data_IF_272614651886
#
_entry.id   IF_272614651886
#
_cell.length_a   1.000
_cell.length_b   1.000
_cell.length_c   1.000
_cell.angle_alpha   90.00
_cell.angle_beta   90.00
_cell.angle_gamma   90.00
#
_symmetry.space_group_name_H-M   'P 1'
#
loop_
_entity.id
_entity.type
_entity.pdbx_description
1 polymer ?
#
# COMPACT_ATOMS: atom_id res chain seq x y z
N UNK A 1 -2.25 -18.10 14.37
CA UNK A 1 -2.45 -17.46 14.24
C UNK A 1 -1.16 -16.67 14.05
N UNK A 2 -0.67 -15.43 13.34
CA UNK A 2 0.51 -15.07 13.19
C UNK A 2 -0.14 -13.74 13.45
N UNK A 3 1.21 -12.53 14.30
CA UNK A 3 1.12 -11.36 14.56
C UNK A 3 2.05 -10.76 13.99
N UNK A 4 2.00 -9.81 12.80
CA UNK A 4 2.78 -8.89 12.27
C UNK A 4 2.89 -7.39 13.05
N UNK A 5 3.94 -6.95 12.80
CA UNK A 5 4.00 -5.13 13.29
C UNK A 5 4.30 -4.99 12.11
N UNK A 6 4.04 -3.12 11.52
CA UNK A 6 4.54 -2.20 10.92
C UNK A 6 6.20 -2.00 11.48
N UNK A 7 6.94 -1.82 10.51
CA UNK A 7 8.20 -1.70 10.69
C UNK A 7 8.96 -0.48 9.54
N UNK A 8 9.75 0.34 9.75
CA UNK A 8 10.43 1.19 8.55
C UNK A 8 11.68 0.93 8.96
N UNK A 9 12.61 1.10 7.71
CA UNK A 9 14.85 0.58 7.90
C UNK A 9 14.50 1.42 9.79
N UNK A 10 14.53 2.33 9.58
CA UNK A 10 15.22 3.23 11.03
C UNK A 10 14.68 2.68 12.39
N UNK A 11 13.55 2.00 12.08
CA UNK A 11 12.95 1.83 13.85
C UNK A 11 13.55 0.39 14.37
N UNK A 12 14.98 0.06 14.46
CA UNK A 12 15.27 -0.66 15.14
C UNK A 12 15.01 -1.09 16.81
N UNK A 13 14.94 0.42 17.38
CA UNK A 13 14.67 -0.06 18.74
C UNK A 13 12.92 -0.86 18.83
N UNK A 14 11.84 -0.41 17.70
CA UNK A 14 10.57 -0.76 17.78
C UNK A 14 11.07 -2.32 17.60
N UNK A 15 11.09 -2.86 16.06
CA UNK A 15 12.25 -3.83 16.09
C UNK A 15 12.35 -4.97 17.54
N UNK A 16 13.37 -4.59 18.20
CA UNK A 16 13.93 -5.12 19.39
C UNK A 16 12.53 -5.31 20.52
N UNK A 17 12.09 -4.60 20.42
CA UNK A 17 10.75 -4.62 21.85
C UNK A 17 9.56 -5.31 21.07
N UNK A 18 9.23 -5.31 19.39
CA UNK A 18 8.03 -6.74 18.69
C UNK A 18 8.93 -7.77 19.34
N UNK A 19 10.19 -8.29 19.51
CA UNK A 19 10.53 -9.38 19.43
C UNK A 19 10.44 -9.49 20.73
N UNK A 20 10.79 -8.91 21.71
CA UNK A 20 10.89 -9.07 23.41
C UNK A 20 9.04 -9.67 23.73
N UNK A 21 7.79 -9.24 22.75
CA UNK A 21 6.75 -9.58 22.86
C UNK A 21 5.94 -10.55 22.37
N UNK A 22 7.40 -11.01 21.38
CA UNK A 22 7.17 -12.27 20.57
C UNK A 22 6.36 -12.22 19.10
N UNK A 23 6.21 -10.74 18.46
CA UNK A 23 6.34 -10.43 17.30
C UNK A 23 7.29 -10.42 16.46
N UNK A 24 7.64 -11.48 15.56
CA UNK A 24 8.25 -12.38 15.01
C UNK A 24 7.98 -12.08 13.34
N UNK A 25 7.08 -10.88 12.59
CA UNK A 25 6.97 -10.86 11.58
C UNK A 25 6.48 -9.71 11.25
N UNK A 26 7.41 -8.90 10.31
CA UNK A 26 7.33 -7.72 9.59
C UNK A 26 6.48 -7.31 8.54
N UNK A 27 5.48 -5.97 8.48
CA UNK A 27 4.75 -5.62 7.38
C UNK A 27 6.12 -4.47 7.23
N UNK A 28 6.31 -4.60 6.23
CA UNK A 28 7.93 -3.60 5.45
C UNK A 28 6.82 -2.28 4.69
N UNK A 29 7.40 -1.13 4.73
CA UNK A 29 7.32 0.04 3.65
C UNK A 29 8.65 -0.27 2.83
N UNK A 30 8.38 -0.27 1.60
CA UNK A 30 9.83 -0.01 0.63
C UNK A 30 10.26 1.61 0.91
N UNK A 31 11.32 1.25 0.62
CA UNK A 31 12.48 2.59 0.80
C UNK A 31 12.09 3.94 -0.34
N UNK A 32 11.82 4.87 0.01
CA UNK A 32 12.02 6.24 -1.22
C UNK A 32 12.76 7.02 -1.11
N UNK A 33 14.27 6.55 -0.41
CA UNK A 33 15.42 7.09 -0.66
C UNK A 33 16.16 7.49 -1.55
N UNK A 34 17.08 8.58 -1.91
CA UNK A 34 18.09 8.14 -2.96
C UNK A 34 18.92 7.36 -2.85
N UNK A 35 19.01 6.32 -4.11
CA UNK A 35 20.31 5.36 -4.14
C UNK A 35 19.44 4.15 -3.85
N UNK A 36 18.03 4.08 -3.67
CA UNK A 36 17.44 2.81 -3.55
C UNK A 36 16.72 2.47 -5.01
N UNK A 37 17.32 1.84 -5.93
CA UNK A 37 16.25 1.15 -6.54
C UNK A 37 15.00 0.08 -6.07
N UNK A 38 14.01 -0.12 -6.34
CA UNK A 38 13.04 -0.62 -6.10
C UNK A 38 13.28 -1.90 -7.31
N UNK A 39 13.83 -2.25 -8.50
CA UNK A 39 13.71 -3.32 -9.14
C UNK A 39 15.44 -4.04 -9.07
N UNK A 40 16.02 -3.95 -8.05
CA UNK A 40 17.52 -4.11 -8.31
C UNK A 40 17.39 -5.44 -7.13
N UNK A 41 17.35 -6.40 -6.98
CA UNK A 41 17.65 -7.64 -6.15
C UNK A 41 18.38 -7.39 -5.15
N UNK A 42 19.75 -6.55 -5.62
CA UNK A 42 20.77 -5.89 -4.51
C UNK A 42 20.34 -5.49 -3.55
N UNK A 43 19.91 -4.12 -3.77
CA UNK A 43 18.74 -3.67 -2.78
C UNK A 43 18.07 -4.46 -1.76
N UNK A 44 17.22 -5.06 -2.44
CA UNK A 44 16.51 -5.81 -1.75
C UNK A 44 16.75 -6.24 -0.95
N UNK A 45 18.07 -7.36 -1.35
CA UNK A 45 18.31 -7.92 0.11
C UNK A 45 19.48 -7.53 0.86
N UNK A 46 19.87 -6.59 0.63
CA UNK A 46 20.54 -5.48 1.53
C UNK A 46 19.45 -4.91 2.50
N UNK A 47 18.29 -4.26 2.03
CA UNK A 47 16.99 -3.57 3.10
C UNK A 47 16.64 -5.23 3.86
N UNK A 48 16.20 -6.13 3.43
CA UNK A 48 15.64 -6.93 4.30
C UNK A 48 17.04 -7.66 5.06
N UNK A 49 17.66 -7.90 5.11
CA UNK A 49 18.79 -8.29 5.68
C UNK A 49 18.87 -7.49 7.13
N UNK A 50 18.97 -6.00 6.95
CA UNK A 50 18.65 -5.13 8.26
C UNK A 50 17.76 -5.73 8.95
N UNK A 51 16.29 -6.39 8.38
CA UNK A 51 14.91 -6.28 9.25
C UNK A 51 15.75 -8.27 9.87
N UNK A 52 15.97 -8.85 8.62
CA UNK A 52 16.42 -10.12 9.31
C UNK A 52 17.49 -10.04 10.49
N UNK A 53 18.22 -9.47 10.25
CA UNK A 53 19.60 -9.57 11.37
C UNK A 53 18.78 -9.34 12.56
N UNK A 54 17.83 -8.56 12.97
CA UNK A 54 17.05 -8.16 14.06
C UNK A 54 16.24 -8.94 14.06
N UNK A 55 16.12 -10.87 13.16
CA UNK A 55 15.16 -11.68 13.68
C UNK A 55 13.41 -11.37 13.37
N UNK A 56 13.33 -10.43 12.50
CA UNK A 56 12.33 -10.42 11.88
C UNK A 56 11.86 -10.63 10.21
N UNK A 57 10.81 -11.69 10.41
CA UNK A 57 10.51 -12.00 8.73
C UNK A 57 9.53 -11.21 8.30
N UNK A 58 9.78 -10.78 6.94
CA UNK A 58 8.94 -9.91 6.18
C UNK A 58 7.92 -10.92 5.24
N UNK A 59 6.67 -10.37 5.73
CA UNK A 59 5.59 -11.05 5.39
C UNK A 59 4.79 -10.06 4.73
N UNK A 60 4.44 -8.86 4.36
CA UNK A 60 3.86 -8.16 3.57
C UNK A 60 4.46 -6.62 3.32
N UNK A 61 4.59 -6.13 2.05
CA UNK A 61 4.50 -4.96 1.73
C UNK A 61 4.20 -3.96 1.75
N UNK A 62 3.84 -2.79 2.27
CA UNK A 62 3.08 -1.84 2.73
C UNK A 62 3.16 -0.92 2.93
N UNK A 63 3.36 0.68 2.62
CA UNK A 63 2.36 0.66 1.58
C UNK A 63 3.61 0.73 0.44
N UNK A 64 2.98 0.54 -1.09
CA UNK A 64 3.91 0.78 -2.06
C UNK A 64 4.07 2.41 -2.32
N UNK A 65 5.22 2.72 -3.23
CA UNK A 65 5.74 4.20 -3.11
C UNK A 65 4.51 5.10 -3.80
N UNK A 66 3.95 6.29 -3.23
CA UNK A 66 3.12 6.70 -3.27
C UNK A 66 3.39 7.36 -4.71
N UNK A 67 4.67 7.91 -4.72
CA UNK A 67 4.88 8.44 -5.86
C UNK A 67 5.12 7.30 -7.53
N UNK A 68 5.56 6.49 -7.34
CA UNK A 68 5.47 5.37 -8.32
C UNK A 68 4.04 4.63 -8.81
N UNK A 69 3.10 5.17 -7.64
CA UNK A 69 1.66 4.10 -7.53
C UNK A 69 0.89 4.89 -7.83
N UNK A 70 0.52 6.56 -7.61
CA UNK A 70 -0.45 7.77 -7.82
C UNK A 70 -0.23 8.09 -9.78
N UNK A 71 1.05 7.21 -10.33
CA UNK A 71 0.51 7.45 -11.77
C UNK A 71 -0.11 6.14 -12.67
N UNK A 72 0.06 5.25 -11.67
CA UNK A 72 -1.13 4.23 -11.96
C UNK A 72 -2.44 4.43 -11.67
N UNK A 73 -2.46 4.97 -10.63
CA UNK A 73 -4.11 5.64 -10.67
C UNK A 73 -5.07 6.11 -10.55
N UNK A 74 -4.13 7.05 -10.93
CA UNK A 74 -4.30 8.77 -12.01
C UNK A 74 -4.49 8.81 -13.15
N UNK A 75 -4.15 7.12 -14.05
CA UNK A 75 -3.71 7.05 -15.11
C UNK A 75 -2.69 8.08 -15.90
N UNK A 76 -1.97 8.64 -15.19
CA UNK A 76 -0.69 9.47 -15.93
C UNK A 76 -0.27 9.24 -16.42
N UNK A 77 0.68 10.39 -17.29
CA UNK A 77 1.72 9.89 -18.50
C UNK A 77 2.93 8.97 -17.49
N UNK A 78 3.57 8.35 -18.36
CA UNK A 78 4.54 7.39 -17.55
C UNK A 78 4.01 5.97 -16.74
N UNK A 79 3.14 6.00 -16.66
CA UNK A 79 1.71 4.66 -16.54
C UNK A 79 2.69 3.60 -16.52
N UNK A 80 3.15 3.48 -18.14
CA UNK A 80 3.88 1.91 -18.56
C UNK A 80 5.13 1.81 -17.62
N UNK A 81 5.61 2.23 -17.56
CA UNK A 81 7.38 2.16 -16.66
C UNK A 81 6.59 1.96 -15.41
N UNK A 82 5.83 2.68 -14.96
CA UNK A 82 5.26 2.68 -13.14
C UNK A 82 4.91 1.14 -13.29
N UNK A 83 3.97 0.35 -14.09
CA UNK A 83 3.69 -0.70 -14.33
C UNK A 83 5.06 -1.73 -14.28
N UNK A 84 5.67 -1.58 -15.10
CA UNK A 84 6.88 -2.36 -15.25
C UNK A 84 7.78 -2.25 -13.87
N UNK A 85 8.23 -1.54 -13.28
CA UNK A 85 8.70 -1.51 -11.59
C UNK A 85 7.77 -2.26 -10.44
N UNK A 86 6.18 -1.85 -11.26
CA UNK A 86 5.62 -2.52 -10.01
C UNK A 86 5.48 -4.17 -10.38
N UNK A 87 5.26 -4.72 -11.35
CA UNK A 87 5.63 -5.98 -11.91
C UNK A 87 6.77 -6.47 -11.34
N UNK A 88 8.09 -6.48 -11.45
CA UNK A 88 9.73 -5.76 -10.54
C UNK A 88 9.50 -6.20 -9.10
N UNK A 89 8.82 -5.34 -8.56
CA UNK A 89 8.68 -5.58 -7.12
C UNK A 89 7.74 -6.70 -7.03
N UNK A 90 6.92 -7.47 -7.76
CA UNK A 90 6.25 -8.40 -7.04
C UNK A 90 7.15 -9.28 -7.76
N UNK A 91 7.96 -9.86 -8.24
CA UNK A 91 9.01 -10.71 -8.81
C UNK A 91 9.88 -10.76 -7.69
N UNK A 92 10.48 -9.68 -7.21
CA UNK A 92 11.16 -9.85 -6.03
C UNK A 92 10.88 -10.13 -4.78
N UNK A 93 9.34 -9.69 -4.74
CA UNK A 93 8.87 -10.00 -3.31
C UNK A 93 8.49 -11.61 -3.62
N UNK A 94 8.12 -12.21 -4.38
CA UNK A 94 8.14 -13.88 -4.83
C UNK A 94 9.51 -14.55 -4.30
N UNK A 95 10.68 -13.84 -4.94
CA UNK A 95 11.73 -14.34 -5.10
C UNK A 95 12.61 -14.16 -3.34
N UNK A 96 11.98 -13.44 -2.72
CA UNK A 96 12.38 -13.40 -1.40
C UNK A 96 11.79 -13.66 -0.03
N UNK A 97 10.77 -14.42 -0.81
CA UNK A 97 9.78 -14.98 -0.27
C UNK A 97 8.55 -14.21 0.72
N UNK A 98 8.33 -12.83 0.04
CA UNK A 98 7.35 -12.31 1.23
C UNK A 98 5.54 -12.38 0.46
N UNK A 99 4.76 -12.78 1.14
CA UNK A 99 4.05 -13.71 0.49
C UNK A 99 3.05 -12.39 0.20
N UNK A 100 2.89 -11.11 0.71
CA UNK A 100 1.28 -10.52 0.44
C UNK A 100 1.65 -9.00 0.00
N UNK A 101 1.53 -8.22 -0.52
CA UNK A 101 1.19 -7.22 -0.77
C UNK A 101 0.12 -6.64 -0.90
N UNK A 102 0.53 -5.48 0.25
CA UNK A 102 -0.60 -4.73 0.33
C UNK A 102 -0.68 -3.29 -0.12
N UNK A 103 -1.73 -3.03 -0.96
CA UNK A 103 -2.06 -1.96 -1.61
C UNK A 103 -3.28 -1.06 -1.66
N UNK A 104 -3.21 0.16 -1.73
CA UNK A 104 -4.77 0.93 -1.59
C UNK A 104 -4.92 0.64 -3.40
N UNK A 105 -6.61 2.07 -3.71
CA UNK A 105 -6.65 2.83 -4.84
C UNK A 105 -6.99 3.93 -4.69
N UNK A 106 -6.52 4.98 -3.28
CA UNK A 106 -6.68 6.08 -3.06
C UNK A 106 -5.77 6.86 -4.17
N UNK A 107 -6.73 7.38 -5.20
CA UNK A 107 -6.20 8.51 -6.01
C UNK A 107 -5.73 9.56 -5.71
N UNK A 108 -4.72 9.97 -5.76
CA UNK A 108 -3.95 11.41 -5.74
C UNK A 108 -4.00 11.54 -3.89
N UNK A 109 -4.81 11.89 -3.47
CA UNK A 109 -5.20 11.96 -1.78
C UNK A 109 -5.28 10.60 -1.66
N UNK A 110 -4.16 9.91 -0.38
CA UNK A 110 -3.98 8.73 -0.12
C UNK A 110 -4.89 8.69 1.19
N UNK A 111 -4.22 7.98 2.17
CA UNK A 111 -4.57 7.86 3.67
C UNK A 111 -4.36 9.44 3.97
N UNK A 112 -5.80 9.97 4.75
CA UNK A 112 -5.93 11.79 5.07
C UNK A 112 -6.56 11.28 6.50
N UNK A 113 -6.20 12.27 7.44
CA UNK A 113 -6.77 12.69 8.99
C UNK A 113 -6.92 13.94 8.64
N UNK A 114 -8.03 14.88 9.05
CA UNK A 114 -8.35 16.39 9.70
C UNK A 114 -7.57 16.88 10.50
N UNK A 115 -7.54 15.84 11.75
CA UNK A 115 -6.80 15.76 13.01
C UNK A 115 -6.24 15.17 13.55
N UNK A 116 -4.79 15.59 14.23
CA UNK A 116 -3.29 14.85 14.42
C UNK A 116 -3.53 15.31 16.60
N UNK A 117 -3.55 13.59 17.07
CA UNK A 117 -3.40 14.03 18.35
C UNK A 117 -4.62 14.39 19.02
N UNK A 118 -5.69 13.81 18.64
CA UNK A 118 -6.75 13.74 19.08
C UNK A 118 -7.19 13.00 20.38
N UNK A 119 -7.59 13.31 21.27
CA UNK A 119 -7.80 12.96 22.63
C UNK A 119 -8.53 11.77 22.76
N UNK A 120 -8.07 10.97 23.30
CA UNK A 120 -9.45 8.97 23.13
C UNK A 120 -8.97 8.72 24.88
N UNK A 121 -9.98 8.14 25.09
CA UNK A 121 -9.92 7.62 26.12
C UNK A 121 -8.53 6.74 26.74
N UNK A 122 -8.65 7.32 28.63
CA UNK A 122 -7.30 6.89 29.12
C UNK A 122 -6.84 7.89 28.61
N UNK A 123 -6.33 8.99 28.24
CA UNK A 123 -5.70 10.19 27.84
C UNK A 123 -4.34 9.21 27.10
N UNK A 124 -4.88 8.55 25.71
CA UNK A 124 -4.43 8.56 24.52
C UNK A 124 -4.72 9.38 23.48
N UNK A 125 -3.79 9.46 22.51
CA UNK A 125 -3.95 10.78 21.62
C UNK A 125 -3.94 9.28 19.97
N UNK A 126 -5.17 9.75 19.15
CA UNK A 126 -5.17 9.42 17.82
C UNK A 126 -5.21 9.95 17.11
N UNK A 127 -5.86 9.83 15.95
CA UNK A 127 -6.16 10.50 14.53
C UNK A 127 -7.70 10.66 14.82
N UNK A 128 -7.98 11.43 13.96
CA UNK A 128 -9.49 11.72 13.47
C UNK A 128 -9.64 12.25 12.28
N UNK A 129 -11.04 12.08 11.47
CA UNK A 129 -11.27 12.67 10.57
C UNK A 129 -12.63 13.26 10.29
N UNK A 130 -12.84 14.61 9.73
CA UNK A 130 -13.97 15.24 9.69
C UNK A 130 -14.11 15.77 7.90
N UNK A 131 -15.05 15.60 7.17
CA UNK A 131 -14.68 16.06 6.06
C UNK A 131 -15.17 17.69 6.28
N UNK A 132 -15.39 18.38 6.82
CA UNK A 132 -15.41 19.92 6.85
C UNK A 132 -14.27 20.31 6.96
N UNK A 133 -13.32 19.60 7.66
CA UNK A 133 -12.37 20.18 8.09
C UNK A 133 -11.25 19.98 7.06
N UNK A 134 -11.64 19.12 5.27
CA UNK A 134 -11.31 18.94 4.53
C UNK A 134 -10.79 19.88 3.80
N UNK A 135 -9.08 20.61 2.87
CA UNK A 135 -9.29 21.67 2.12
C UNK A 135 -8.09 20.55 1.20
N UNK A 136 -8.34 20.85 -0.06
CA UNK A 136 -7.90 20.16 -1.37
C UNK A 136 -6.66 20.83 -0.99
N UNK A 137 -5.48 20.34 -1.73
CA UNK A 137 -3.31 20.90 -1.68
C UNK A 137 -3.33 21.57 -3.11
N UNK A 138 -5.18 20.79 -3.92
CA UNK A 138 -4.34 21.82 -5.62
C UNK A 138 -6.00 21.05 -6.06
N UNK A 139 -6.24 21.72 -7.41
CA UNK A 139 -6.85 21.34 -8.24
C UNK A 139 -7.73 20.13 -9.00
N UNK A 140 -6.85 19.44 -8.62
CA UNK A 140 -6.22 18.07 -9.63
C UNK A 140 -7.70 17.21 -8.82
N UNK A 141 -8.31 16.70 -9.93
CA UNK A 141 -9.19 16.02 -10.24
C UNK A 141 -9.50 14.89 -10.93
N UNK A 142 -10.34 13.60 -10.62
CA UNK A 142 -10.05 12.33 -11.37
C UNK A 142 -11.48 11.61 -10.60
N UNK A 143 -12.25 11.63 -11.59
CA UNK A 143 -13.90 10.61 -11.48
C UNK A 143 -13.53 9.07 -10.81
N UNK A 144 -14.93 9.06 -9.69
CA UNK A 144 -14.92 7.36 -9.85
C UNK A 144 -14.90 5.93 -10.85
N UNK A 145 -15.23 6.86 -12.09
CA UNK A 145 -15.03 5.70 -13.44
C UNK A 145 -13.84 5.52 -13.71
N UNK A 146 -13.37 6.72 -13.78
CA UNK A 146 -11.85 6.61 -14.39
C UNK A 146 -10.61 5.94 -13.40
N UNK A 147 -11.55 6.32 -11.80
CA UNK A 147 -10.25 5.02 -10.86
C UNK A 147 -10.69 3.93 -11.11
N UNK A 148 -11.72 3.48 -11.89
CA UNK A 148 -12.06 2.07 -11.68
C UNK A 148 -11.47 1.30 -12.68
N UNK A 149 -11.72 2.34 -13.71
CA UNK A 149 -11.28 2.08 -15.40
C UNK A 149 -9.68 1.66 -15.23
N UNK A 150 -9.01 2.38 -14.23
CA UNK A 150 -7.42 2.46 -14.37
C UNK A 150 -7.01 1.21 -13.35
N UNK A 151 -8.04 0.96 -12.10
CA UNK A 151 -8.40 -0.34 -10.84
C UNK A 151 -8.03 -1.50 -12.02
N UNK A 152 -9.21 -1.05 -12.69
CA UNK A 152 -9.67 -2.77 -13.87
C UNK A 152 -7.81 -2.75 -14.76
N UNK A 153 -7.75 -2.07 -15.41
CA UNK A 153 -6.29 -1.72 -16.13
C UNK A 153 -5.63 -2.45 -15.11
N UNK A 154 -4.92 -1.78 -14.22
CA UNK A 154 -3.93 -2.36 -13.07
C UNK A 154 -3.79 -3.68 -12.57
N UNK A 155 -5.01 -4.08 -12.32
CA UNK A 155 -5.55 -5.40 -12.07
C UNK A 155 -5.09 -6.80 -13.07
N UNK A 156 -5.81 -6.35 -14.27
CA UNK A 156 -5.73 -7.14 -15.42
C UNK A 156 -4.09 -7.21 -15.85
N UNK A 157 -3.18 -6.62 -15.41
CA UNK A 157 -1.64 -6.47 -15.68
C UNK A 157 -1.00 -7.16 -14.58
N UNK A 158 -0.98 -6.64 -12.86
CA UNK A 158 -0.78 -7.29 -12.33
C UNK A 158 -1.25 -8.65 -11.93
N UNK A 159 -2.21 -9.41 -11.48
CA UNK A 159 -2.52 -10.69 -11.03
C UNK A 159 -2.12 -11.52 -11.67
N UNK A 160 -1.95 -11.62 -13.29
CA UNK A 160 -0.91 -12.95 -13.87
C UNK A 160 0.89 -12.64 -13.33
N UNK A 161 1.18 -11.84 -12.69
CA UNK A 161 2.44 -11.34 -12.64
C UNK A 161 2.34 -12.07 -11.02
N UNK A 162 1.60 -11.81 -9.91
CA UNK A 162 1.31 -11.92 -8.70
C UNK A 162 0.83 -13.50 -8.67
N UNK A 163 0.04 -13.86 -9.15
CA UNK A 163 -0.10 -15.42 -8.98
C UNK A 163 1.11 -16.19 -9.53
N UNK A 164 2.01 -15.84 -10.92
CA UNK A 164 2.98 -16.70 -10.81
C UNK A 164 4.23 -16.43 -9.84
N UNK A 165 4.43 -15.75 -9.25
CA UNK A 165 5.05 -15.10 -8.08
C UNK A 165 4.71 -15.65 -6.63
N UNK A 166 3.48 -16.14 -6.90
CA UNK A 166 2.53 -16.56 -5.49
C UNK A 166 2.53 -15.54 -4.62
N UNK A 167 2.28 -14.14 -5.13
CA UNK A 167 2.62 -13.02 -3.98
C UNK A 167 0.65 -12.52 -4.00
N UNK A 168 0.56 -12.73 -2.63
CA UNK A 168 -1.27 -12.39 -2.47
C UNK A 168 -1.09 -11.09 -2.60
N UNK A 169 -2.56 -10.74 -3.57
CA UNK A 169 -2.57 -8.90 -3.45
C UNK A 169 -3.64 -8.79 -2.31
N UNK A 170 -3.72 -7.87 -1.35
CA UNK A 170 -4.80 -7.15 -0.19
C UNK A 170 -4.87 -5.77 -0.15
N UNK A 171 -5.96 -5.38 -0.79
CA UNK A 171 -6.71 -4.69 -1.11
C UNK A 171 -7.23 -3.24 -0.07
N UNK A 172 -6.88 -2.58 0.25
CA UNK A 172 -6.88 -2.20 1.19
C UNK A 172 -8.22 -0.84 1.25
N UNK A 173 -9.02 -0.90 1.57
CA UNK A 173 -10.13 0.02 1.48
C UNK A 173 -9.75 1.75 1.78
N UNK A 174 -10.39 2.59 1.34
CA UNK A 174 -10.29 4.30 1.00
C UNK A 174 -10.48 4.56 2.49
N UNK A 175 -9.21 5.15 2.88
CA UNK A 175 -9.50 5.73 4.28
C UNK A 175 -9.01 7.31 3.98
N UNK A 176 -10.07 8.05 4.28
CA UNK A 176 -11.59 7.86 4.95
C UNK A 176 -12.04 7.07 4.13
N UNK A 177 -13.36 6.44 4.32
CA UNK A 177 -14.09 6.12 3.41
C UNK A 177 -15.52 7.04 3.00
N UNK A 178 -15.07 8.34 2.16
CA UNK A 178 -15.93 8.81 1.80
C UNK A 178 -15.85 8.99 0.72
N UNK A 179 -16.94 9.50 -0.25
CA UNK A 179 -17.54 9.64 -2.04
C UNK A 179 -16.44 10.06 -2.76
N UNK A 180 -15.85 11.01 -2.17
CA UNK A 180 -14.45 11.82 -2.83
C UNK A 180 -14.18 12.76 -1.40
N UNK A 181 -12.56 13.13 -1.77
CA UNK A 181 -12.00 14.25 -1.06
C UNK A 181 -11.85 15.27 -2.15
N UNK A 182 -12.57 16.87 -1.99
CA UNK A 182 -12.34 17.59 -3.22
C UNK A 182 -13.33 17.16 -4.69
N UNK A 183 -12.22 16.92 -5.36
CA UNK A 183 -12.42 16.49 -6.99
C UNK A 183 -11.88 15.69 -7.32
N UNK A 184 -11.52 14.44 -6.20
CA UNK A 184 -10.95 13.32 -6.51
C UNK A 184 -12.13 12.21 -5.96
N UNK A 185 -12.12 11.74 -6.78
CA UNK A 185 -13.32 10.44 -6.47
C UNK A 185 -12.68 9.42 -5.46
N UNK A 186 -13.68 8.54 -4.50
CA UNK A 186 -13.23 7.09 -3.86
C UNK A 186 -13.86 6.50 -4.81
N UNK A 187 -13.54 5.06 -4.32
CA UNK A 187 -14.13 3.94 -4.92
C UNK A 187 -13.90 2.56 -3.99
N UNK A 188 -13.51 2.61 -2.75
CA UNK A 188 -13.76 1.32 -1.95
C UNK A 188 -14.17 1.91 -0.86
N UNK A 189 -15.44 2.51 -0.78
CA UNK A 189 -16.23 2.81 0.38
C UNK A 189 -17.04 2.16 1.08
N UNK A 190 -17.20 1.25 0.59
CA UNK A 190 -18.86 -0.04 0.92
C UNK A 190 -18.25 -1.05 0.37
N UNK A 191 -19.16 -2.14 1.46
CA UNK A 191 -19.20 -3.56 1.28
C UNK A 191 -19.03 -3.74 -0.72
N UNK A 192 -20.37 -3.18 -0.78
CA UNK A 192 -20.32 -3.35 -2.10
C UNK A 192 -19.41 -3.40 -3.49
N UNK A 193 -18.44 -1.72 -2.87
CA UNK A 193 -17.71 -1.75 -3.87
C UNK A 193 -16.27 -2.84 -3.66
N UNK A 194 -16.29 -3.00 -2.45
CA UNK A 194 -14.72 -4.13 -2.68
C UNK A 194 -15.68 -5.24 -2.86
N UNK A 195 -16.93 -5.86 -2.88
CA UNK A 195 -17.11 -7.11 -3.79
C UNK A 195 -16.68 -6.93 -5.19
N UNK A 196 -17.26 -5.78 -5.58
CA UNK A 196 -17.06 -5.23 -7.13
C UNK A 196 -15.82 -5.41 -7.54
N UNK A 197 -14.80 -4.75 -6.36
CA UNK A 197 -13.32 -4.85 -6.63
C UNK A 197 -12.77 -6.53 -6.69
N UNK A 198 -13.31 -7.26 -5.76
CA UNK A 198 -12.44 -8.75 -5.91
C UNK A 198 -13.85 -9.76 -7.13
N UNK A 199 -15.00 -9.80 -7.45
CA UNK A 199 -15.19 -10.31 -8.06
C UNK A 199 -15.19 -10.02 -9.83
N UNK A 200 -14.95 -8.28 -10.23
CA UNK A 200 -14.96 -8.00 -11.28
C UNK A 200 -13.04 -8.72 -12.60
N UNK A 201 -12.20 -9.16 -11.06
CA UNK A 201 -10.76 -9.90 -11.20
C UNK A 201 -10.64 -11.04 -11.31
N UNK A 202 -11.58 -11.96 -10.55
CA UNK A 202 -11.19 -13.49 -10.29
C UNK A 202 -11.80 -13.49 -11.20
N UNK A 203 -10.58 -14.50 -12.59
CA UNK A 203 -10.79 -15.11 -14.00
C UNK A 203 -11.73 -16.07 -13.65
N UNK A 204 -12.89 -16.27 -14.66
CA UNK A 204 -13.54 -17.64 -14.34
C UNK A 204 -12.04 -18.48 -15.08
N UNK A 205 -12.13 -19.44 -14.09
CA UNK A 205 -11.01 -20.84 -14.09
C UNK A 205 -11.43 -21.48 -15.42
#
# INVERSE_FOLDING_TARGET
MQIADYFTEQDTMGRRRAKQVGVNYGVLRLPERSGFDLTSAEHWNAYLDGFRSDGIIPVVIEPLPNGLYDTVKCGLPGRDEAMYKLKKIVALMGRFHIPTLCLNFMAHVGWYRSRQNYPLRGGALGTAFDIKDYVPADDFAITQEQIWANMESFFREIVPVAEKYQVRLALHPDDPPVPALGNVGRVLTSLQSIDRAVTSWIAPC
#
